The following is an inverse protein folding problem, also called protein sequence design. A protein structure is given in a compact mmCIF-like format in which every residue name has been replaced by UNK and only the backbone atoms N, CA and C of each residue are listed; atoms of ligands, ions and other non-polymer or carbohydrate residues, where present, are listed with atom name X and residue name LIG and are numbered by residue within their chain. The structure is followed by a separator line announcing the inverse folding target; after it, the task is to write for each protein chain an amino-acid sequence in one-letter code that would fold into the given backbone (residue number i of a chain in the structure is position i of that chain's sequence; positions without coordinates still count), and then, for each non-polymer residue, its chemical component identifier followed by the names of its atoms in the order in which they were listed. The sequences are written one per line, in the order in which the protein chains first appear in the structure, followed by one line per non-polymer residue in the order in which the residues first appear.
data_IF_288678471766
#
_entry.id   IF_288678471766
#
_cell.length_a   1.000
_cell.length_b   1.000
_cell.length_c   1.000
_cell.angle_alpha   90.00
_cell.angle_beta   90.00
_cell.angle_gamma   90.00
#
_symmetry.space_group_name_H-M   'P 1'
#
loop_
_entity.id
_entity.type
_entity.pdbx_description
1 polymer ?
#
# COMPACT_ATOMS: atom_id res chain seq x y z
N UNK A 1 15.81 6.41 25.64
CA UNK A 1 16.17 5.04 26.08
C UNK A 1 14.68 4.71 25.49
N UNK A 2 14.67 3.21 24.50
CA UNK A 2 13.89 2.47 24.08
C UNK A 2 12.47 2.38 24.73
N UNK A 3 11.88 2.01 24.43
CA UNK A 3 10.54 1.23 25.06
C UNK A 3 10.67 0.34 25.19
N UNK A 4 11.37 -0.74 24.22
CA UNK A 4 11.39 -2.50 24.77
C UNK A 4 12.83 -2.19 24.72
N UNK A 5 13.66 -2.98 25.05
CA UNK A 5 14.87 -4.05 25.96
C UNK A 5 15.50 -3.89 24.71
N UNK A 6 16.66 -4.37 24.47
CA UNK A 6 17.47 -4.89 23.40
C UNK A 6 17.43 -6.39 23.18
N UNK A 7 17.09 -7.20 24.29
CA UNK A 7 16.83 -8.22 23.67
C UNK A 7 15.38 -8.08 23.27
N UNK A 8 14.40 -7.43 23.62
CA UNK A 8 12.67 -7.81 22.66
C UNK A 8 13.15 -7.27 21.34
N UNK A 9 14.59 -6.47 21.57
CA UNK A 9 14.18 -5.94 19.76
C UNK A 9 15.19 -7.05 19.26
N UNK A 10 15.95 -8.19 19.89
CA UNK A 10 16.37 -8.92 18.89
C UNK A 10 15.63 -10.60 19.03
N UNK A 11 14.53 -10.58 19.38
CA UNK A 11 13.44 -11.51 19.58
C UNK A 11 12.71 -11.16 18.19
N UNK A 12 12.27 -9.80 18.23
CA UNK A 12 11.57 -8.95 17.22
C UNK A 12 12.26 -9.35 15.42
N UNK A 13 13.79 -9.16 15.76
CA UNK A 13 14.63 -9.25 14.76
C UNK A 13 14.17 -11.03 14.05
N UNK A 14 14.50 -11.56 15.08
CA UNK A 14 14.33 -13.11 14.83
C UNK A 14 13.06 -13.69 14.00
N UNK A 15 12.05 -13.22 14.86
CA UNK A 15 11.06 -13.15 14.01
C UNK A 15 11.07 -12.53 12.52
N UNK A 16 11.28 -11.61 12.44
CA UNK A 16 11.36 -11.01 10.94
C UNK A 16 12.05 -11.85 9.94
N UNK A 17 13.04 -11.99 10.06
CA UNK A 17 14.14 -13.13 9.71
C UNK A 17 12.92 -14.27 9.36
N UNK A 18 12.61 -14.61 10.33
CA UNK A 18 11.33 -16.23 9.82
C UNK A 18 10.49 -15.65 9.02
N UNK A 19 9.92 -14.50 8.93
CA UNK A 19 8.74 -13.76 8.13
C UNK A 19 9.54 -13.98 6.86
N UNK A 20 10.14 -13.16 6.94
CA UNK A 20 11.22 -13.33 5.79
C UNK A 20 11.85 -14.60 4.76
N UNK A 21 12.01 -15.82 5.50
CA UNK A 21 12.10 -17.11 4.90
C UNK A 21 10.60 -17.38 4.20
N UNK A 22 9.55 -16.97 4.56
CA UNK A 22 8.27 -17.69 4.06
C UNK A 22 7.29 -16.59 3.90
N UNK A 23 7.92 -15.65 3.04
CA UNK A 23 6.75 -15.07 2.18
C UNK A 23 5.25 -15.60 1.23
N UNK A 24 4.35 -14.93 2.24
CA UNK A 24 3.01 -15.02 1.10
C UNK A 24 2.85 -13.74 0.38
N UNK A 25 2.26 -14.06 -0.83
CA UNK A 25 1.64 -13.28 -1.80
C UNK A 25 0.27 -12.52 -1.92
N UNK A 26 -0.01 -11.55 -2.37
CA UNK A 26 -1.05 -10.91 -1.87
C UNK A 26 -1.98 -11.88 -2.40
N UNK A 27 -3.05 -11.98 -1.19
CA UNK A 27 -4.24 -13.03 -1.37
C UNK A 27 -4.20 -14.34 -1.17
N UNK A 28 -2.89 -14.77 -0.85
CA UNK A 28 -1.91 -16.04 -0.09
C UNK A 28 -1.40 -15.68 0.96
N UNK A 29 -2.08 -14.83 2.12
CA UNK A 29 -1.29 -14.93 3.16
C UNK A 29 -1.87 -15.28 4.23
N UNK A 30 -1.91 -16.95 4.23
CA UNK A 30 -2.71 -17.54 5.08
C UNK A 30 -1.93 -18.15 6.16
N UNK A 31 -0.59 -18.42 6.30
CA UNK A 31 0.08 -18.94 7.03
C UNK A 31 0.85 -17.78 7.94
N UNK A 32 0.82 -16.34 6.88
CA UNK A 32 1.56 -15.76 7.83
C UNK A 32 0.12 -14.98 8.75
N UNK A 33 -0.62 -14.68 8.15
CA UNK A 33 -2.16 -14.31 9.17
C UNK A 33 -2.25 -15.13 10.36
N UNK A 34 -1.96 -16.64 10.53
CA UNK A 34 -2.10 -17.43 11.58
C UNK A 34 -1.09 -17.41 12.29
N UNK A 35 0.36 -16.82 11.93
CA UNK A 35 1.12 -16.42 12.79
C UNK A 35 1.02 -15.61 13.15
N UNK A 36 0.92 -14.30 12.63
CA UNK A 36 0.32 -13.13 13.65
C UNK A 36 -0.37 -13.14 14.41
N UNK A 37 -1.60 -13.94 13.92
CA UNK A 37 -2.29 -14.40 15.28
C UNK A 37 -2.01 -14.72 16.19
N UNK A 38 -1.53 -16.15 15.91
CA UNK A 38 -1.07 -16.31 17.86
C UNK A 38 -0.14 -15.34 18.61
N UNK A 39 0.64 -14.79 17.71
CA UNK A 39 1.30 -13.80 18.43
C UNK A 39 0.62 -12.63 19.11
N UNK A 40 -0.14 -12.39 18.43
CA UNK A 40 -1.62 -11.21 19.56
C UNK A 40 -2.07 -11.79 20.10
N UNK A 41 -2.36 -13.13 19.95
CA UNK A 41 -2.88 -13.83 21.76
C UNK A 41 -2.37 -14.15 22.70
N UNK A 42 -0.92 -14.07 22.23
CA UNK A 42 0.07 -14.61 23.39
C UNK A 42 0.44 -13.07 23.85
N UNK A 43 0.54 -11.83 23.11
CA UNK A 43 0.68 -10.74 23.96
C UNK A 43 -0.78 -10.39 24.36
N UNK A 44 -1.71 -10.92 24.28
CA UNK A 44 -2.72 -10.36 25.41
C UNK A 44 -3.91 -9.68 24.59
N UNK A 45 -4.07 -9.62 22.86
CA UNK A 45 -4.97 -8.96 22.53
C UNK A 45 -6.20 -9.40 23.44
N UNK A 46 -7.16 -8.39 23.91
CA UNK A 46 -8.68 -8.37 24.43
C UNK A 46 -9.73 -9.64 23.28
N UNK A 47 -9.50 -8.55 22.02
CA UNK A 47 -10.70 -9.52 20.79
C UNK A 47 -9.50 -9.52 19.71
N UNK A 48 -9.80 -9.98 18.93
CA UNK A 48 -9.23 -10.96 17.70
C UNK A 48 -10.01 -11.09 16.45
N UNK A 49 -10.22 -10.04 15.65
CA UNK A 49 -10.27 -10.60 14.11
C UNK A 49 -9.52 -10.97 13.06
N UNK A 50 -10.04 -11.93 12.79
CA UNK A 50 -9.37 -13.20 11.44
C UNK A 50 -10.68 -13.07 10.20
N UNK A 51 -9.92 -13.01 8.96
CA UNK A 51 -9.97 -13.35 7.87
C UNK A 51 -11.01 -11.70 7.51
N UNK A 52 -10.14 -11.12 7.99
CA UNK A 52 -10.93 -9.81 7.44
C UNK A 52 -10.52 -9.28 6.31
N UNK A 53 -11.57 -8.97 5.04
CA UNK A 53 -10.95 -8.55 3.91
C UNK A 53 -10.15 -9.60 2.93
N UNK A 54 -10.47 -11.08 3.45
CA UNK A 54 -9.53 -12.33 3.11
C UNK A 54 -8.16 -12.98 4.36
N UNK A 55 -7.28 -12.75 4.40
CA UNK A 55 -6.63 -13.01 5.47
C UNK A 55 -5.92 -11.82 6.65
N UNK A 56 -6.72 -11.05 6.48
CA UNK A 56 -6.33 -9.82 7.55
C UNK A 56 -6.71 -10.25 8.86
N UNK A 57 -6.06 -9.77 9.70
CA UNK A 57 -6.14 -9.56 11.05
C UNK A 57 -6.06 -8.58 12.26
N UNK A 58 -7.13 -8.16 12.73
CA UNK A 58 -7.00 -7.11 13.96
C UNK A 58 -7.24 -7.62 15.53
N UNK A 59 -6.02 -6.56 16.52
CA UNK A 59 -6.20 -7.17 17.48
C UNK A 59 -6.78 -5.75 18.27
N UNK A 60 -7.61 -5.83 18.85
CA UNK A 60 -7.41 -4.93 20.25
C UNK A 60 -6.93 -4.97 21.41
N UNK A 61 -6.38 -3.61 21.79
CA UNK A 61 -6.01 -3.13 23.08
C UNK A 61 -6.93 -2.42 23.88
N UNK A 62 -7.19 -2.87 24.67
CA UNK A 62 -8.62 -2.22 25.39
C UNK A 62 -8.11 -0.73 26.30
N UNK A 63 -8.06 -0.06 26.77
CA UNK A 63 -8.10 1.10 27.93
C UNK A 63 -8.43 0.78 29.15
N UNK A 64 -8.17 1.51 30.28
CA UNK A 64 -9.09 1.99 31.37
C UNK A 64 -10.82 2.44 31.09
N UNK A 65 -10.74 3.44 30.40
CA UNK A 65 -11.35 4.14 30.63
C UNK A 65 -12.07 4.26 28.69
N UNK A 66 -13.03 5.19 28.87
CA UNK A 66 -13.84 5.57 27.58
C UNK A 66 -12.46 6.55 26.66
N UNK A 67 -12.53 6.23 25.45
CA UNK A 67 -11.60 7.30 24.49
C UNK A 67 -12.09 6.95 23.31
N UNK A 68 -11.05 7.88 22.29
CA UNK A 68 -10.75 7.44 20.91
C UNK A 68 -10.51 6.09 20.33
N UNK A 69 -10.40 5.71 19.50
CA UNK A 69 -10.17 4.41 18.67
C UNK A 69 -8.54 5.09 17.51
N UNK A 70 -7.60 4.20 18.19
CA UNK A 70 -6.25 4.43 17.78
C UNK A 70 -5.96 3.13 16.87
N UNK A 71 -5.98 3.19 15.41
CA UNK A 71 -5.57 2.19 14.60
C UNK A 71 -4.04 2.01 14.12
N UNK A 72 -3.12 1.26 13.97
CA UNK A 72 -1.88 1.17 13.20
C UNK A 72 -2.11 0.19 13.06
N UNK A 73 -1.63 0.49 11.45
CA UNK A 73 -1.67 -0.98 10.23
C UNK A 73 -0.63 -1.31 9.68
N UNK A 74 -0.29 -2.41 9.35
CA UNK A 74 0.80 -2.70 8.48
C UNK A 74 0.19 -4.04 8.02
N UNK A 75 1.15 -4.19 6.61
CA UNK A 75 0.99 -5.34 5.56
C UNK A 75 1.67 -6.49 6.32
N UNK A 76 0.50 -7.43 5.15
CA UNK A 76 1.08 -9.01 5.40
C UNK A 76 1.89 -9.60 4.11
N UNK A 77 1.77 -8.81 3.17
CA UNK A 77 1.86 -9.85 2.00
C UNK A 77 3.18 -9.76 1.50
N UNK A 78 4.04 -10.40 0.97
CA UNK A 78 4.83 -10.08 0.19
C UNK A 78 5.16 -10.31 -1.65
N UNK A 79 5.92 -10.29 -2.29
CA UNK A 79 6.11 -9.79 -3.80
C UNK A 79 6.22 -11.05 -4.41
N UNK A 80 5.62 -11.54 -6.03
CA UNK A 80 6.45 -12.15 -6.73
C UNK A 80 7.10 -12.26 -7.57
N UNK A 81 8.71 -11.84 -6.63
CA UNK A 81 9.84 -11.88 -7.08
C UNK A 81 11.19 -12.22 -6.57
N UNK A 82 11.79 -13.29 -7.53
CA UNK A 82 12.76 -13.76 -6.66
C UNK A 82 13.78 -13.02 -6.08
N UNK A 83 13.63 -13.38 -4.97
CA UNK A 83 14.93 -12.91 -4.23
C UNK A 83 16.36 -13.73 -4.46
N UNK A 84 17.15 -12.23 -4.81
CA UNK A 84 18.54 -12.98 -5.02
C UNK A 84 19.90 -12.67 -3.86
N UNK A 85 19.47 -12.18 -2.75
CA UNK A 85 20.42 -11.85 -1.51
C UNK A 85 21.02 -13.22 -1.07
N UNK A 86 22.61 -12.84 -0.49
CA UNK A 86 22.84 -14.26 0.47
C UNK A 86 23.01 -13.81 1.66
N UNK A 87 21.65 -13.42 1.70
CA UNK A 87 21.50 -13.14 3.34
C UNK A 87 21.27 -14.32 4.10
N UNK A 88 21.29 -15.19 5.45
CA UNK A 88 21.17 -16.22 5.82
C UNK A 88 20.08 -16.43 6.24
N UNK A 89 19.04 -15.53 5.84
CA UNK A 89 17.64 -16.15 5.99
C UNK A 89 16.87 -15.41 4.63
N UNK A 90 17.08 -15.75 3.79
CA UNK A 90 17.01 -15.39 2.14
C UNK A 90 15.29 -16.10 2.11
N UNK A 91 14.27 -15.65 1.43
CA UNK A 91 13.18 -16.79 0.96
C UNK A 91 14.01 -17.88 1.10
N UNK A 92 12.90 -18.72 1.25
CA UNK A 92 12.71 -20.47 1.05
C UNK A 92 11.82 -20.66 0.42
N UNK A 93 11.09 -19.73 -0.48
CA UNK A 93 9.63 -19.82 -1.36
C UNK A 93 10.06 -19.43 -2.63
N UNK A 94 10.08 -20.19 -3.56
CA UNK A 94 10.68 -19.77 -4.77
C UNK A 94 10.08 -19.02 -5.44
N UNK A 95 10.74 -17.59 -6.06
CA UNK A 95 9.82 -16.54 -6.74
C UNK A 95 8.74 -15.78 -5.88
N UNK A 96 8.82 -15.68 -4.28
CA UNK A 96 8.71 -14.87 -3.79
C UNK A 96 9.50 -14.55 -2.63
N UNK A 97 9.56 -12.98 -2.21
CA UNK A 97 10.05 -11.94 -1.11
C UNK A 97 9.52 -11.35 -0.83
N UNK A 98 9.46 -10.94 0.72
CA UNK A 98 9.74 -9.67 1.38
C UNK A 98 10.21 -8.55 0.82
N UNK A 99 10.38 -7.88 -0.37
CA UNK A 99 11.05 -6.98 -1.12
C UNK A 99 10.65 -5.68 -1.12
N UNK A 100 9.54 -5.44 0.11
CA UNK A 100 9.16 -4.12 0.64
C UNK A 100 8.83 -3.63 1.62
N UNK A 101 9.84 -4.31 2.31
CA UNK A 101 9.43 -4.16 4.02
C UNK A 101 8.63 -4.58 4.58
N UNK A 102 7.72 -5.50 4.27
CA UNK A 102 6.37 -5.47 5.33
C UNK A 102 6.53 -6.41 6.27
N UNK A 103 7.55 -7.51 6.20
CA UNK A 103 7.88 -8.27 7.18
C UNK A 103 8.43 -7.42 8.24
N UNK A 104 9.04 -6.12 8.10
CA UNK A 104 9.75 -4.97 8.93
C UNK A 104 8.61 -4.38 10.08
N UNK A 105 7.05 -4.37 8.73
CA UNK A 105 6.57 -3.92 9.30
C UNK A 105 5.20 -4.12 10.49
N UNK A 106 4.95 -5.66 10.11
CA UNK A 106 4.79 -6.08 10.91
C UNK A 106 4.92 -6.59 12.05
N UNK A 107 6.46 -6.76 12.26
CA UNK A 107 7.24 -7.04 13.80
C UNK A 107 7.64 -5.41 14.79
N UNK A 108 7.16 -4.55 13.87
CA UNK A 108 7.31 -3.21 14.69
C UNK A 108 5.77 -3.14 14.95
N UNK A 109 4.96 -3.53 14.67
CA UNK A 109 3.68 -3.90 14.87
C UNK A 109 3.53 -4.55 16.20
N UNK A 110 3.95 -5.87 15.92
CA UNK A 110 4.00 -6.72 17.07
C UNK A 110 5.00 -6.13 18.60
N UNK A 111 5.78 -5.37 18.17
CA UNK A 111 6.90 -4.63 19.15
C UNK A 111 5.60 -3.96 19.96
N UNK A 112 5.17 -2.76 19.19
CA UNK A 112 3.62 -1.85 19.95
C UNK A 112 2.93 -2.89 20.76
N UNK A 113 2.83 -4.24 20.50
CA UNK A 113 1.50 -5.11 21.17
C UNK A 113 2.39 -5.70 22.40
N UNK A 114 4.01 -6.23 22.38
CA UNK A 114 4.36 -6.44 23.52
C UNK A 114 4.26 -4.93 24.32
N UNK A 115 4.52 -3.31 24.08
CA UNK A 115 4.71 -2.65 24.89
C UNK A 115 2.99 -2.54 26.05
N UNK A 116 2.06 -2.60 24.60
CA UNK A 116 0.35 -2.72 25.35
C UNK A 116 0.15 -4.08 26.34
N UNK A 117 1.37 -4.82 25.74
CA UNK A 117 0.94 -6.04 26.91
C UNK A 117 1.21 -5.44 28.19
N UNK A 118 2.59 -5.19 28.16
CA UNK A 118 3.13 -4.47 30.13
C UNK A 118 2.39 -3.53 30.05
N UNK A 119 1.83 -2.48 29.06
CA UNK A 119 0.98 -1.37 30.22
C UNK A 119 -0.06 -0.62 28.83
N UNK A 120 -1.12 -0.97 29.45
CA UNK A 120 -2.52 -0.58 28.47
C UNK A 120 -2.89 0.87 29.11
N UNK A 121 -3.29 1.30 27.48
CA UNK A 121 -3.46 2.94 27.57
C UNK A 121 -4.50 3.22 28.62
N UNK A 122 -4.73 4.21 29.72
CA UNK A 122 -5.38 5.02 30.50
C UNK A 122 -6.68 4.91 29.79
N UNK A 123 -6.77 5.33 28.79
CA UNK A 123 -8.34 5.38 27.87
C UNK A 123 -8.52 4.94 26.41
N UNK A 124 -9.64 4.94 26.17
CA UNK A 124 -9.74 4.49 24.69
C UNK A 124 -9.00 3.25 24.43
N UNK A 125 -8.79 2.80 22.97
CA UNK A 125 -8.97 1.39 22.20
C UNK A 125 -7.44 1.69 20.98
N UNK A 126 -6.49 0.75 21.60
CA UNK A 126 -5.81 0.52 20.13
C UNK A 126 -6.02 -0.78 19.50
N UNK A 127 -6.29 -0.40 17.76
CA UNK A 127 -6.29 -1.68 16.63
C UNK A 127 -4.93 -1.98 15.87
N UNK A 128 -4.93 -2.97 16.35
CA UNK A 128 -3.22 -3.45 15.76
C UNK A 128 -3.87 -4.35 14.36
N UNK A 129 -3.73 -3.72 12.94
CA UNK A 129 -4.31 -3.97 12.04
C UNK A 129 -2.92 -4.88 10.83
N UNK A 130 -3.44 -5.49 10.71
CA UNK A 130 -2.16 -6.48 10.06
C UNK A 130 -3.10 -6.95 8.92
N UNK A 131 -3.21 -6.10 7.59
CA UNK A 131 -3.88 -6.06 6.19
C UNK A 131 -3.18 -7.16 5.57
N UNK A 132 -4.18 -8.07 4.47
CA UNK A 132 -3.56 -8.75 3.12
C UNK A 132 -3.75 -7.45 1.89
N UNK A 133 -2.95 -8.31 0.76
CA UNK A 133 -3.09 -7.77 -0.48
C UNK A 133 -3.11 -6.37 -0.43
N UNK A 134 -1.88 -5.67 -0.19
CA UNK A 134 -1.59 -3.99 -0.14
C UNK A 134 -1.27 -3.91 -1.68
N UNK A 135 -0.17 -5.03 -2.18
CA UNK A 135 0.76 -4.47 -3.17
C UNK A 135 -0.21 -4.76 -4.68
N UNK A 136 -1.70 -5.11 -4.45
CA UNK A 136 -2.75 -4.78 -5.74
C UNK A 136 -3.79 -3.93 -5.47
N UNK A 137 -3.55 -2.98 -4.08
CA UNK A 137 -4.76 -1.68 -4.10
C UNK A 137 -5.43 -2.67 -3.12
N UNK A 138 -5.84 -3.82 -3.11
CA UNK A 138 -7.57 -4.13 -2.62
C UNK A 138 -7.86 -4.77 -1.81
N UNK A 139 -6.42 -4.64 -0.78
CA UNK A 139 -6.06 -5.45 1.02
C UNK A 139 -7.46 -4.24 1.89
N UNK A 140 -6.72 -2.99 2.07
CA UNK A 140 -7.60 -1.95 2.70
C UNK A 140 -9.08 -1.67 2.32
N UNK A 141 -9.33 -2.01 0.71
CA UNK A 141 -10.93 -1.92 0.22
C UNK A 141 -11.62 -3.32 0.57
N UNK A 142 -10.82 -4.67 0.99
CA UNK A 142 -11.50 -5.70 1.50
C UNK A 142 -12.16 -5.75 2.39
N UNK A 143 -10.68 -4.74 3.48
CA UNK A 143 -10.95 -4.92 5.12
C UNK A 143 -11.77 -3.76 5.64
N UNK A 144 -12.39 -2.53 4.78
CA UNK A 144 -13.14 -1.64 4.89
C UNK A 144 -14.98 -2.24 4.59
N UNK A 145 -14.88 -3.01 3.33
CA UNK A 145 -15.91 -3.61 2.99
C UNK A 145 -16.50 -5.02 3.80
N UNK A 146 -15.75 -5.18 4.72
CA UNK A 146 -15.92 -6.78 5.56
C UNK A 146 -17.03 -5.36 6.99
N UNK A 147 -18.35 -6.56 6.87
CA UNK A 147 -19.46 -6.34 7.62
C UNK A 147 -18.97 -5.91 9.16
N UNK A 148 -18.08 -6.20 9.20
CA UNK A 148 -17.24 -5.92 10.85
C UNK A 148 -16.46 -4.68 10.78
N UNK A 149 -15.74 -4.44 10.08
CA UNK A 149 -15.56 -3.30 10.02
C UNK A 149 -16.15 -2.25 10.92
N UNK A 150 -17.57 -1.79 11.04
CA UNK A 150 -18.06 -1.04 12.26
C UNK A 150 -17.64 -1.25 13.59
N UNK A 151 -17.13 -2.11 13.86
CA UNK A 151 -16.45 -2.62 15.14
C UNK A 151 -15.02 -2.29 15.36
N UNK A 152 -14.08 -1.96 14.22
CA UNK A 152 -12.99 -2.04 14.74
C UNK A 152 -12.84 -0.01 13.59
N UNK A 153 -13.68 0.15 13.09
CA UNK A 153 -13.23 1.87 12.73
C UNK A 153 -12.90 2.67 13.38
N UNK A 154 -11.51 3.77 12.98
CA UNK A 154 -10.71 4.10 13.71
C UNK A 154 -11.45 5.61 13.86
N UNK A 155 -11.08 6.36 15.08
CA UNK A 155 -10.66 7.87 14.74
C UNK A 155 -9.81 8.29 14.25
N UNK A 156 -8.16 7.35 14.43
CA UNK A 156 -7.44 8.01 14.40
C UNK A 156 -6.60 6.91 13.51
N UNK A 157 -5.73 7.08 12.36
CA UNK A 157 -5.27 6.29 11.75
C UNK A 157 -3.72 6.18 11.46
N UNK A 158 -2.70 5.55 12.01
CA UNK A 158 -1.80 5.33 11.34
C UNK A 158 -1.08 4.43 10.61
N UNK A 159 -0.01 4.14 9.94
CA UNK A 159 1.01 3.65 9.47
C UNK A 159 2.30 4.06 8.97
N UNK A 160 3.52 3.01 8.49
CA UNK A 160 4.64 3.96 7.98
C UNK A 160 5.17 2.93 6.84
N UNK A 161 6.06 3.51 6.29
CA UNK A 161 6.71 2.99 5.21
C UNK A 161 7.87 3.41 5.04
N UNK A 162 8.87 2.38 5.25
CA UNK A 162 10.49 2.45 4.65
C UNK A 162 10.38 2.71 3.71
N UNK A 163 11.69 3.89 3.57
CA UNK A 163 11.79 5.01 2.36
C UNK A 163 13.16 4.93 1.87
N UNK A 164 14.10 3.94 0.91
CA UNK A 164 15.28 4.22 0.40
C UNK A 164 16.11 5.37 0.16
N UNK A 165 16.84 5.58 -0.11
CA UNK A 165 17.19 6.87 -0.64
C UNK A 165 16.66 7.92 0.41
N UNK A 166 16.92 8.12 1.76
CA UNK A 166 17.17 8.92 2.63
C UNK A 166 17.66 8.25 4.09
N UNK A 167 18.19 9.45 4.70
CA UNK A 167 18.81 8.93 5.68
C UNK A 167 18.09 8.28 6.91
N UNK A 168 18.72 6.86 7.30
CA UNK A 168 18.26 5.98 7.77
C UNK A 168 17.84 6.42 9.14
N UNK A 169 16.32 6.37 9.49
CA UNK A 169 15.60 6.39 10.73
C UNK A 169 14.73 7.94 10.36
N UNK A 170 14.86 8.79 9.20
CA UNK A 170 14.56 10.05 9.24
C UNK A 170 12.90 10.17 8.69
N UNK A 171 12.89 10.58 10.10
CA UNK A 171 10.89 10.80 9.60
C UNK A 171 10.08 11.65 8.58
N UNK A 172 9.67 11.43 7.33
CA UNK A 172 9.25 11.94 6.41
C UNK A 172 7.55 12.19 6.66
N UNK A 173 7.27 13.63 6.89
CA UNK A 173 6.38 13.94 7.04
C UNK A 173 5.53 14.63 6.10
N UNK A 174 4.52 14.72 6.07
CA UNK A 174 3.60 15.32 5.08
C UNK A 174 2.03 15.59 5.13
N UNK A 175 1.41 17.07 5.10
CA UNK A 175 0.14 16.68 4.98
C UNK A 175 -0.45 17.08 3.62
N UNK A 176 -1.67 16.58 3.57
CA UNK A 176 -2.48 16.15 2.31
C UNK A 176 -1.55 15.58 1.38
N UNK A 177 -1.87 15.42 0.28
CA UNK A 177 -1.20 14.11 -0.97
C UNK A 177 -0.16 14.03 -0.40
N UNK A 178 0.10 12.52 0.23
CA UNK A 178 1.26 11.96 0.38
C UNK A 178 2.10 10.48 -0.23
N UNK A 179 0.95 10.29 -1.09
CA UNK A 179 1.15 8.78 -1.71
C UNK A 179 0.31 9.26 -3.38
N UNK A 180 0.38 9.15 -4.55
CA UNK A 180 -0.35 9.34 -5.60
C UNK A 180 -1.45 8.29 -6.01
N UNK A 181 -2.41 8.70 -6.16
CA UNK A 181 -3.34 8.07 -6.64
C UNK A 181 -2.94 6.76 -8.41
N UNK A 182 -3.53 5.67 -8.30
CA UNK A 182 -2.73 4.62 -9.48
C UNK A 182 -4.30 3.72 -9.74
N UNK A 183 -4.07 4.11 -11.24
CA UNK A 183 -5.29 2.82 -11.78
C UNK A 183 -4.83 2.63 -13.19
N UNK A 184 -5.24 0.99 -13.33
CA UNK A 184 -4.71 0.33 -14.68
C UNK A 184 -6.25 0.49 -15.42
N UNK A 185 -5.95 1.02 -16.57
CA UNK A 185 -6.97 0.85 -17.26
C UNK A 185 -6.54 -0.53 -18.54
N UNK A 186 -7.53 -1.38 -18.38
CA UNK A 186 -7.32 -2.30 -19.57
C UNK A 186 -8.52 -2.31 -20.44
N UNK A 187 -8.42 -2.06 -22.02
CA UNK A 187 -9.02 -1.47 -22.79
C UNK A 187 -9.57 -2.78 -24.30
N UNK A 188 -10.47 -3.39 -23.88
CA UNK A 188 -10.65 -4.38 -24.98
C UNK A 188 -11.60 -4.02 -26.11
N UNK A 189 -10.68 -4.21 -27.37
CA UNK A 189 -11.65 -3.85 -28.25
C UNK A 189 -12.31 -5.39 -29.25
N UNK A 190 -13.08 -5.61 -29.80
CA UNK A 190 -13.68 -6.54 -30.15
C UNK A 190 -14.30 -5.96 -32.01
N UNK A 191 -13.82 -6.40 -32.54
CA UNK A 191 -14.81 -6.13 -34.28
C UNK A 191 -14.91 -7.63 -34.89
N UNK A 192 -14.27 -7.71 -36.23
CA UNK A 192 -15.29 -8.80 -36.85
C UNK A 192 -13.12 -9.48 -38.13
N UNK A 193 -12.54 -10.35 -38.06
CA UNK A 193 -11.84 -10.89 -38.63
C UNK A 193 -11.95 -11.07 -40.12
N UNK A 194 -11.01 -11.21 -40.83
CA UNK A 194 -11.46 -11.36 -42.35
C UNK A 194 -10.13 -12.03 -42.73
N UNK A 195 -10.18 -12.29 -44.13
CA UNK A 195 -9.14 -12.80 -44.73
C UNK A 195 -8.01 -11.35 -44.87
N UNK A 196 -6.72 -11.60 -44.74
CA UNK A 196 -6.21 -10.10 -45.14
C UNK A 196 -5.94 -9.65 -45.99
N UNK A 197 -6.55 -10.48 -47.73
CA UNK A 197 -6.91 -10.34 -48.70
C UNK A 197 -8.07 -9.25 -49.19
N UNK A 198 -9.07 -9.01 -48.34
CA UNK A 198 -10.31 -8.40 -47.95
C UNK A 198 -10.85 -8.10 -46.87
N UNK A 199 -9.82 -6.99 -46.23
CA UNK A 199 -9.94 -6.32 -45.29
C UNK A 199 -11.44 -5.50 -44.87
N UNK A 200 -12.04 -5.44 -46.24
CA UNK A 200 -13.47 -4.94 -46.15
C UNK A 200 -14.41 -5.44 -45.84
N UNK A 201 -14.49 -7.33 -45.54
CA UNK A 201 -15.41 -7.80 -44.93
C UNK A 201 -14.89 -7.85 -43.33
N UNK A 202 -14.09 -7.19 -43.04
CA UNK A 202 -13.71 -7.27 -41.36
C UNK A 202 -14.00 -6.33 -40.70
N UNK A 203 -14.05 -5.76 -39.60
CA UNK A 203 -13.75 -4.51 -38.66
C UNK A 203 -12.61 -4.88 -37.73
N UNK A 204 -11.42 -4.21 -38.22
CA UNK A 204 -10.39 -4.48 -37.37
C UNK A 204 -10.33 -3.72 -36.22
N UNK A 205 -9.49 -3.60 -35.12
CA UNK A 205 -9.22 -2.65 -34.36
C UNK A 205 -7.92 -1.63 -34.54
N UNK A 206 -7.39 -2.14 -35.53
CA UNK A 206 -5.88 -1.60 -36.05
C UNK A 206 -5.65 -0.32 -35.68
N UNK A 207 -6.42 0.52 -36.18
CA UNK A 207 -7.19 1.87 -36.89
C UNK A 207 -6.75 2.64 -35.26
N UNK A 208 -7.84 2.29 -34.53
CA UNK A 208 -8.49 2.34 -33.04
C UNK A 208 -7.65 2.36 -32.19
N UNK A 209 -7.00 1.62 -32.19
CA UNK A 209 -5.65 1.18 -31.34
C UNK A 209 -4.74 2.03 -31.58
N UNK A 210 -4.19 2.25 -33.16
CA UNK A 210 -2.98 2.99 -33.47
C UNK A 210 -3.33 4.75 -32.71
N UNK A 211 -4.18 5.21 -32.68
CA UNK A 211 -5.00 6.33 -32.27
C UNK A 211 -4.96 6.53 -30.97
N UNK A 212 -5.86 5.55 -30.21
CA UNK A 212 -5.33 5.41 -28.90
C UNK A 212 -4.47 5.47 -28.38
N UNK A 213 -3.35 4.38 -28.44
CA UNK A 213 -1.80 4.41 -28.04
C UNK A 213 -1.39 5.68 -28.44
N UNK A 214 -1.40 6.88 -28.92
CA UNK A 214 -1.11 8.31 -29.37
C UNK A 214 -1.72 9.00 -28.48
N UNK A 215 -3.36 8.86 -28.62
CA UNK A 215 -3.96 9.90 -27.85
C UNK A 215 -4.07 10.02 -25.91
N UNK A 216 -4.05 8.63 -25.83
CA UNK A 216 -4.35 7.78 -23.85
C UNK A 216 -2.74 8.70 -23.27
N UNK A 217 -1.90 8.55 -23.85
CA UNK A 217 -0.65 9.12 -23.35
C UNK A 217 -0.34 10.46 -23.07
N UNK A 218 -1.27 11.38 -23.85
CA UNK A 218 -1.28 12.42 -24.13
C UNK A 218 -1.99 13.07 -23.20
N UNK A 219 -3.25 12.39 -22.40
CA UNK A 219 -3.34 12.78 -21.19
C UNK A 219 -2.55 13.36 -19.86
N UNK A 220 -1.23 13.04 -20.31
CA UNK A 220 0.12 13.01 -18.91
C UNK A 220 0.07 14.77 -19.49
N UNK A 221 -0.26 15.26 -18.06
CA UNK A 221 0.23 17.24 -17.88
C UNK A 221 0.38 17.12 -16.13
N UNK A 222 1.55 18.51 -16.35
CA UNK A 222 1.64 19.21 -15.61
C UNK A 222 3.01 18.54 -14.41
N UNK A 223 4.15 18.83 -13.53
CA UNK A 223 4.41 17.88 -13.10
C UNK A 223 4.81 17.70 -11.36
N UNK A 224 4.75 16.99 -10.98
CA UNK A 224 4.65 16.34 -9.75
C UNK A 224 4.04 17.41 -8.44
N UNK A 225 3.35 17.82 -7.67
CA UNK A 225 3.53 19.33 -6.78
C UNK A 225 2.67 20.46 -7.48
N UNK A 226 2.67 20.29 -8.18
CA UNK A 226 1.69 20.72 -9.67
C UNK A 226 -0.19 20.00 -9.00
N UNK A 227 -1.65 21.11 -8.93
CA UNK A 227 -2.86 20.73 -8.58
C UNK A 227 -3.36 19.60 -9.79
N UNK A 228 -2.80 19.88 -11.11
CA UNK A 228 -3.00 19.39 -12.01
C UNK A 228 -2.59 18.10 -12.68
N UNK A 229 -1.47 17.75 -11.92
CA UNK A 229 -0.70 16.43 -11.97
C UNK A 229 -1.03 15.37 -12.64
N UNK A 230 -1.29 14.82 -13.57
CA UNK A 230 -1.62 13.44 -14.02
C UNK A 230 -0.55 13.07 -14.75
N UNK A 231 -0.29 11.62 -14.44
CA UNK A 231 0.68 10.52 -15.69
C UNK A 231 -0.50 9.64 -16.17
N UNK A 232 -0.21 9.28 -17.99
CA UNK A 232 -0.86 8.24 -18.20
C UNK A 232 -0.16 7.55 -19.07
N UNK A 233 0.48 6.17 -18.93
CA UNK A 233 1.34 5.40 -19.04
C UNK A 233 0.81 4.35 -20.16
N UNK A 234 1.01 4.10 -21.33
CA UNK A 234 1.04 2.84 -21.96
C UNK A 234 1.95 2.15 -21.54
N UNK A 235 1.55 0.65 -21.44
CA UNK A 235 2.26 -0.30 -20.71
C UNK A 235 1.94 -2.07 -21.29
N UNK A 236 0.91 -1.81 -22.45
CA UNK A 236 0.98 -3.19 -23.34
C UNK A 236 -0.40 -2.30 -24.11
N UNK A 237 0.32 -3.02 -25.42
CA UNK A 237 -0.47 -3.45 -26.42
C UNK A 237 -0.52 -4.65 -27.45
N UNK A 238 -1.52 -5.18 -27.52
CA UNK A 238 -1.93 -6.50 -28.23
C UNK A 238 -2.91 -6.35 -29.13
N UNK A 239 -2.78 -6.75 -30.78
CA UNK A 239 -3.48 -6.76 -31.42
C UNK A 239 -3.39 -8.03 -32.24
N UNK A 240 -4.60 -8.84 -31.95
CA UNK A 240 -4.96 -10.41 -33.06
C UNK A 240 -3.94 -11.36 -32.63
N UNK A 241 -3.75 -12.44 -33.66
CA UNK A 241 -2.79 -13.38 -33.46
C UNK A 241 -1.55 -12.95 -34.68
N UNK A 242 -0.22 -13.68 -33.87
CA UNK A 242 1.00 -13.03 -34.81
C UNK A 242 0.57 -13.97 -36.62
N UNK A 243 -0.34 -13.88 -37.18
CA UNK A 243 -0.49 -14.45 -38.15
C UNK A 243 -0.42 -13.63 -39.61
N UNK A 244 -0.15 -13.58 -40.85
CA UNK A 244 -0.60 -12.79 -42.10
C UNK A 244 -1.79 -13.10 -42.69
N UNK A 245 -2.09 -14.09 -42.99
CA UNK A 245 -3.49 -14.56 -43.38
C UNK A 245 -4.67 -13.69 -42.89
N UNK A 246 -4.70 -13.32 -41.58
CA UNK A 246 -5.88 -13.10 -41.31
C UNK A 246 -6.19 -11.28 -40.80
N UNK A 247 -6.88 -10.54 -41.04
CA UNK A 247 -7.23 -9.44 -40.70
C UNK A 247 -8.13 -9.41 -39.01
N UNK A 248 -7.36 -9.12 -37.88
CA UNK A 248 -7.43 -9.28 -36.60
C UNK A 248 -9.02 -8.93 -36.29
N UNK A 249 -9.58 -9.81 -35.55
CA UNK A 249 -10.52 -9.28 -34.57
C UNK A 249 -10.69 -8.48 -33.39
N UNK A 250 -9.86 -8.66 -32.66
CA UNK A 250 -9.23 -8.77 -31.46
C UNK A 250 -8.26 -7.74 -31.05
N UNK A 251 -8.50 -6.55 -29.84
CA UNK A 251 -7.32 -5.54 -29.63
C UNK A 251 -7.18 -5.76 -28.03
N UNK A 252 -6.31 -5.47 -27.27
CA UNK A 252 -6.17 -5.03 -26.22
C UNK A 252 -5.11 -3.70 -25.90
N UNK A 253 -5.24 -2.75 -25.20
CA UNK A 253 -4.64 -1.68 -24.56
C UNK A 253 -4.80 -1.28 -22.91
N UNK A 254 -3.61 -1.46 -22.41
CA UNK A 254 -3.21 -1.30 -21.31
C UNK A 254 -2.66 -0.29 -20.68
N UNK A 255 -3.21 0.88 -20.03
CA UNK A 255 -2.61 2.05 -19.79
C UNK A 255 -2.74 2.18 -18.03
N UNK A 256 -1.82 2.78 -17.31
CA UNK A 256 -1.55 3.33 -16.10
C UNK A 256 -1.70 4.53 -15.62
N UNK A 257 -2.70 5.19 -15.43
CA UNK A 257 -2.91 6.76 -14.92
C UNK A 257 -2.89 7.05 -13.23
N UNK A 258 -2.06 7.65 -13.09
CA UNK A 258 -1.59 8.68 -11.85
C UNK A 258 -1.62 9.64 -11.47
N UNK A 259 -2.20 9.88 -10.33
CA UNK A 259 -2.43 11.87 -9.86
C UNK A 259 -2.37 11.86 -8.49
N UNK A 260 -2.21 12.83 -8.12
CA UNK A 260 -1.71 13.34 -6.82
C UNK A 260 -3.23 12.88 -5.84
N UNK A 261 -4.39 13.54 -6.58
CA UNK A 261 -5.37 13.03 -5.60
C UNK A 261 -6.78 12.39 -6.50
N UNK A 262 -7.82 12.17 -5.55
CA UNK A 262 -8.84 11.05 -6.24
C UNK A 262 -9.91 12.08 -7.15
N UNK A 263 -10.12 13.11 -6.61
CA UNK A 263 -10.42 14.58 -7.52
C UNK A 263 -9.64 14.22 -9.09
N UNK A 264 -8.66 14.68 -8.64
CA UNK A 264 -8.36 14.78 -10.31
C UNK A 264 -8.14 13.25 -10.97
N UNK A 265 -8.37 12.31 -10.47
CA UNK A 265 -8.21 10.91 -10.62
C UNK A 265 -9.41 10.20 -11.66
N UNK A 266 -10.41 10.95 -10.94
CA UNK A 266 -11.73 10.79 -11.39
C UNK A 266 -11.98 11.58 -12.65
N UNK A 267 -11.80 12.78 -12.65
CA UNK A 267 -11.37 13.60 -13.92
C UNK A 267 -10.35 12.96 -15.10
N UNK A 268 -9.28 12.58 -14.68
CA UNK A 268 -8.62 11.53 -16.01
C UNK A 268 -9.24 10.70 -16.27
N UNK A 269 -10.17 10.20 -15.57
CA UNK A 269 -10.40 8.69 -16.01
C UNK A 269 -11.72 9.19 -16.55
N UNK A 270 -12.84 10.38 -16.25
CA UNK A 270 -13.60 10.43 -17.39
C UNK A 270 -13.02 10.93 -19.10
N UNK A 271 -11.92 11.66 -19.01
CA UNK A 271 -11.22 12.41 -20.45
C UNK A 271 -10.73 10.92 -20.46
N UNK A 272 -10.00 10.14 -20.16
CA UNK A 272 -9.65 8.45 -20.97
C UNK A 272 -10.51 7.58 -21.78
N UNK A 273 -12.37 7.66 -20.37
CA UNK A 273 -13.32 6.92 -21.25
C UNK A 273 -13.43 7.86 -22.41
N UNK A 274 -13.95 9.14 -22.67
CA UNK A 274 -14.15 10.07 -23.15
C UNK A 274 -13.21 9.67 -24.55
N UNK A 275 -11.97 9.70 -24.36
CA UNK A 275 -11.22 9.45 -25.71
C UNK A 275 -11.29 7.92 -26.54
N UNK A 276 -11.46 7.26 -25.25
CA UNK A 276 -11.89 5.62 -25.93
C UNK A 276 -13.24 5.96 -26.66
N UNK A 277 -14.60 6.24 -25.72
CA UNK A 277 -15.41 6.09 -26.35
C UNK A 277 -15.76 7.46 -28.24
N UNK A 278 -15.09 7.95 -27.84
CA UNK A 278 -14.79 8.98 -29.26
C UNK A 278 -13.92 8.40 -30.68
N UNK A 279 -13.15 7.25 -29.88
CA UNK A 279 -12.37 6.46 -31.27
C UNK A 279 -12.97 5.49 -31.96
N UNK A 280 -13.75 5.13 -30.50
CA UNK A 280 -14.55 3.00 -30.87
C UNK A 280 -15.08 2.72 -32.03
N UNK A 281 -15.58 4.03 -32.71
CA UNK A 281 -16.61 3.74 -34.02
C UNK A 281 -17.48 2.40 -33.86
N UNK A 282 -17.09 1.73 -34.52
CA UNK A 282 -18.18 0.55 -34.41
C UNK A 282 -17.57 -0.84 -33.80
N UNK A 283 -16.39 -0.57 -32.93
CA UNK A 283 -15.94 -1.79 -32.25
C UNK A 283 -16.95 -1.83 -31.35
N UNK A 284 -16.99 -2.98 -30.53
CA UNK A 284 -17.52 -3.47 -29.07
C UNK A 284 -16.25 -2.93 -28.11
N UNK A 285 -16.68 -2.69 -27.04
CA UNK A 285 -15.60 -2.06 -26.49
C UNK A 285 -15.84 -2.16 -25.06
N UNK A 286 -14.87 -3.64 -24.63
CA UNK A 286 -14.83 -3.26 -22.93
C UNK A 286 -13.90 -2.74 -21.94
N UNK A 287 -14.19 -2.39 -20.67
CA UNK A 287 -13.03 -1.62 -19.71
C UNK A 287 -13.03 -2.22 -18.94
N UNK A 288 -11.72 -3.02 -18.11
CA UNK A 288 -11.47 -3.32 -16.85
C UNK A 288 -10.52 -2.29 -15.68
N UNK A 289 -11.00 -2.17 -14.91
CA UNK A 289 -10.12 -1.39 -13.69
C UNK A 289 -8.98 -2.24 -12.87
N UNK A 290 -7.93 -2.26 -12.84
CA UNK A 290 -6.95 -3.00 -11.72
C UNK A 290 -6.33 -2.55 -11.48
N UNK A 291 -5.54 -2.93 -10.15
CA UNK A 291 -4.61 -2.06 -9.46
C UNK A 291 -5.06 -0.76 -9.16
N UNK A 292 -6.01 -0.96 -7.97
CA UNK A 292 -6.97 0.43 -7.81
C UNK A 292 -6.48 1.11 -6.56
N UNK A 293 -5.71 2.09 -6.50
CA UNK A 293 -5.32 2.46 -5.27
C UNK A 293 -5.78 4.62 -5.14
N UNK A 294 -6.57 4.21 -4.07
CA UNK A 294 -7.04 6.26 -3.96
C UNK A 294 -5.95 6.51 -3.25
N UNK A 295 -5.41 7.55 -3.29
CA UNK A 295 -4.19 8.80 -3.03
C UNK A 295 -4.15 8.86 -1.61
N UNK A 296 -3.54 8.36 -1.25
CA UNK A 296 -2.71 8.59 0.73
C UNK A 296 -3.10 10.46 0.96
N UNK A 297 -4.52 10.35 1.41
CA UNK A 297 -4.55 12.42 1.92
C UNK A 297 -4.02 12.20 3.20
N UNK A 298 -2.82 12.76 3.90
CA UNK A 298 -2.43 12.50 5.05
C UNK A 298 -2.93 13.65 6.03
N UNK A 299 -3.94 13.69 7.09
CA UNK A 299 -4.45 14.69 8.14
C UNK A 299 -3.88 15.48 8.66
N UNK A 300 -3.72 16.76 8.58
CA UNK A 300 -2.78 18.15 9.44
C UNK A 300 -2.87 17.49 10.71
N UNK A 301 -3.69 17.22 11.75
CA UNK A 301 -3.93 17.04 12.83
C UNK A 301 -3.02 15.96 13.44
N UNK A 302 -2.97 14.31 12.47
CA UNK A 302 -2.49 13.42 12.65
C UNK A 302 -1.18 12.97 12.11
N UNK A 303 -0.61 14.05 11.14
CA UNK A 303 0.84 14.94 11.10
C UNK A 303 1.63 15.28 12.33
N UNK A 304 0.72 16.46 13.02
CA UNK A 304 1.42 17.07 13.77
C UNK A 304 1.42 16.48 15.00
N UNK A 305 0.73 15.42 15.34
CA UNK A 305 0.86 14.59 16.41
C UNK A 305 1.97 13.40 16.17
N UNK A 306 2.32 13.31 14.85
CA UNK A 306 3.66 11.98 14.75
C UNK A 306 4.85 13.10 14.49
N UNK A 307 4.92 14.27 14.43
CA UNK A 307 5.83 15.48 14.54
C UNK A 307 6.33 15.69 15.65
N UNK A 308 4.75 15.82 16.85
CA UNK A 308 5.45 15.93 18.02
C UNK A 308 6.03 15.20 18.47
N UNK A 309 5.51 13.50 18.36
CA UNK A 309 5.93 12.54 19.28
C UNK A 309 7.81 12.31 18.87
N UNK A 310 8.09 12.79 16.91
CA UNK A 310 9.56 12.07 16.39
C UNK A 310 10.14 13.56 17.55
N UNK A 311 10.06 15.03 17.32
CA UNK A 311 10.39 15.33 17.83
C UNK A 311 10.72 15.64 19.60
N UNK A 312 9.73 15.10 20.57
CA UNK A 312 9.81 14.44 21.29
C UNK A 312 11.09 13.13 22.18
N UNK A 313 10.86 11.98 20.68
CA UNK A 313 12.16 11.46 20.79
C UNK A 313 13.73 11.69 20.55
N UNK A 314 13.59 12.81 19.76
CA UNK A 314 15.09 13.94 19.36
C UNK A 314 14.84 12.53 17.84
N UNK A 315 14.21 12.00 17.70
CA UNK A 315 14.39 11.61 15.96
C UNK A 315 14.52 12.72 14.78
N UNK A 316 15.14 12.52 13.60
CA UNK A 316 15.36 13.49 12.59
C UNK A 316 14.01 13.02 12.17
N UNK A 317 13.11 14.31 11.69
CA UNK A 317 12.09 14.68 11.00
C UNK A 317 12.33 15.64 9.82
N UNK A 318 11.33 15.24 8.93
CA UNK A 318 11.60 16.38 7.78
C UNK A 318 10.32 16.40 7.19
N UNK A 319 9.61 18.18 6.97
CA UNK A 319 8.65 18.17 5.72
C UNK A 319 8.82 17.88 4.69
N UNK A 320 8.16 16.46 3.61
CA UNK A 320 8.18 16.31 2.35
C UNK A 320 8.25 17.15 1.41
N UNK A 321 8.91 18.26 0.64
CA UNK A 321 7.49 18.78 -0.18
C UNK A 321 7.02 18.65 -1.49
N UNK A 322 7.28 17.13 -1.63
CA UNK A 322 6.37 16.51 -2.88
C UNK A 322 5.73 14.91 -2.29
N UNK A 323 4.49 14.89 -2.36
CA UNK A 323 4.30 13.28 -2.48
C UNK A 323 5.02 12.34 -3.21
N UNK A 324 5.36 11.06 -2.58
CA UNK A 324 5.68 9.89 -3.28
C UNK A 324 4.48 9.69 -4.44
N UNK A 325 4.94 9.53 -5.84
CA UNK A 325 5.04 8.38 -6.98
C UNK A 325 4.40 7.33 -6.52
N UNK A 326 4.75 6.44 -5.75
CA UNK A 326 4.68 5.39 -5.94
C UNK A 326 2.95 5.35 -4.84
N UNK A 327 2.17 4.35 -5.05
CA UNK A 327 0.91 4.01 -4.60
C UNK A 327 0.50 2.99 -3.08
N UNK A 328 -0.18 3.63 -2.14
CA UNK A 328 -1.02 2.48 -0.90
C UNK A 328 -2.13 2.82 -1.07
N UNK A 329 -2.23 1.55 -0.51
CA UNK A 329 -4.12 1.22 -0.34
C UNK A 329 -4.22 2.82 1.38
N UNK A 330 -3.59 2.21 1.74
CA UNK A 330 -3.95 3.52 3.20
C UNK A 330 -4.87 4.27 3.19
N UNK A 331 -5.14 5.16 1.96
CA UNK A 331 -5.55 6.25 1.69
C UNK A 331 -7.05 5.81 2.00
N UNK A 332 -7.46 4.49 2.03
CA UNK A 332 -8.83 4.20 2.32
C UNK A 332 -9.33 4.38 3.45
N UNK A 333 -8.24 4.53 4.28
CA UNK A 333 -8.80 4.90 5.78
C UNK A 333 -9.07 6.24 6.37
N UNK A 334 -8.61 7.51 5.65
CA UNK A 334 -8.96 8.40 5.60
C UNK A 334 -10.61 8.82 4.97
N UNK A 335 -10.50 8.24 3.53
CA UNK A 335 -11.76 8.22 2.64
C UNK A 335 -12.76 7.72 3.95
N UNK A 336 -12.73 6.73 4.50
CA UNK A 336 -13.76 6.05 5.58
C UNK A 336 -13.45 7.43 7.02
N UNK A 337 -13.14 8.26 6.85
CA UNK A 337 -13.17 9.23 7.67
C UNK A 337 -12.38 9.26 9.37
N UNK A 338 -11.39 8.45 9.03
CA UNK A 338 -10.14 8.47 10.07
C UNK A 338 -9.36 9.79 9.75
N UNK A 339 -9.10 10.29 11.11
CA UNK A 339 -7.96 11.15 10.85
C UNK A 339 -6.58 10.29 10.34
N UNK A 340 -6.40 10.06 9.37
CA UNK A 340 -5.11 9.55 8.95
C UNK A 340 -3.43 9.93 8.52
N UNK A 341 -2.56 9.00 8.93
CA UNK A 341 -1.69 9.68 8.15
C UNK A 341 -0.56 8.26 8.33
N UNK A 342 -0.12 8.69 6.91
CA UNK A 342 0.80 7.70 6.87
C UNK A 342 2.58 8.39 6.97
N UNK A 343 3.61 7.74 7.72
CA UNK A 343 4.52 7.85 7.84
C UNK A 343 5.95 7.24 6.74
N UNK A 344 6.50 8.05 6.45
CA UNK A 344 7.86 7.83 5.31
C UNK A 344 9.11 7.54 6.09
N UNK A 345 9.62 6.59 6.47
CA UNK A 345 10.83 6.68 7.51
C UNK A 345 12.04 5.94 6.24
N UNK A 346 12.97 6.82 6.55
CA UNK A 346 13.86 6.15 5.87
C UNK A 346 14.60 4.86 6.05
N UNK A 347 15.35 4.27 4.71
CA UNK A 347 15.95 3.30 5.23
C UNK A 347 17.76 2.89 4.74
N UNK A 348 18.26 4.12 4.38
CA UNK A 348 19.28 4.38 4.19
C UNK A 348 19.61 4.98 2.99
N UNK A 349 20.48 5.87 2.72
CA UNK A 349 21.22 6.48 1.55
C UNK A 349 21.58 5.91 -0.02
N UNK A 350 21.85 4.56 0.70
CA UNK A 350 22.67 3.60 -0.02
C UNK A 350 21.87 2.36 0.04
N UNK A 351 21.00 2.07 0.49
CA UNK A 351 20.04 1.28 0.38
C UNK A 351 19.09 0.67 -1.07
N UNK A 352 19.25 -0.57 -1.44
CA UNK A 352 18.67 -0.93 -2.20
C UNK A 352 16.95 -0.49 -2.54
N UNK A 353 16.36 -0.19 -3.81
CA UNK A 353 15.51 0.44 -3.83
C UNK A 353 14.07 -0.67 -3.65
N UNK A 354 12.96 -0.21 -3.09
CA UNK A 354 11.93 -1.08 -3.16
C UNK A 354 11.53 -1.93 -4.25
N UNK A 355 11.16 -3.49 -4.29
CA UNK A 355 11.06 -4.44 -5.76
C UNK A 355 12.16 -4.56 -6.05
N UNK A 356 13.38 -4.14 -6.12
CA UNK A 356 14.75 -5.16 -5.86
C UNK A 356 14.46 -6.17 -5.52
N UNK A 357 15.20 -7.25 -6.54
CA UNK A 357 15.47 -8.95 -5.56
C UNK A 357 16.94 -9.01 -4.85
N UNK A 358 17.47 -7.93 -4.47
CA UNK A 358 18.28 -7.32 -3.30
C UNK A 358 17.77 -6.62 -2.05
N UNK A 359 16.73 -6.20 -1.93
CA UNK A 359 16.03 -5.37 -1.09
C UNK A 359 16.07 -6.38 0.25
N UNK A 360 16.83 -5.38 1.66
CA UNK A 360 15.94 -6.20 2.78
C UNK A 360 15.33 -5.12 3.60
N UNK A 361 14.68 -5.46 4.30
CA UNK A 361 14.17 -4.50 5.40
C UNK A 361 15.86 -3.99 6.31
N UNK A 362 15.80 -3.14 6.87
CA UNK A 362 16.92 -2.31 7.92
C UNK A 362 16.45 -2.67 9.10
N UNK A 363 16.75 -4.18 10.03
CA UNK A 363 16.75 -4.31 11.68
C UNK A 363 16.92 -3.25 12.76
N UNK A 364 17.95 -2.09 12.07
CA UNK A 364 18.14 -0.74 13.00
C UNK A 364 17.09 -0.01 12.61
N UNK A 365 15.68 -0.26 11.83
CA UNK A 365 14.38 0.82 12.27
C UNK A 365 13.44 0.45 13.57
N UNK A 366 13.85 -0.78 13.71
CA UNK A 366 13.34 -1.46 14.45
C UNK A 366 12.59 -0.26 15.73
N UNK A 367 13.53 -0.35 16.85
CA UNK A 367 13.60 0.71 17.86
C UNK A 367 13.36 1.72 17.72
N UNK A 368 13.65 2.47 16.84
CA UNK A 368 13.11 3.96 16.45
C UNK A 368 11.74 4.34 16.09
N UNK A 369 10.83 3.07 14.95
CA UNK A 369 9.63 2.72 14.69
C UNK A 369 8.45 2.66 15.86
N UNK A 370 9.13 1.65 16.25
CA UNK A 370 8.32 1.42 17.86
C UNK A 370 7.93 2.11 18.76
N UNK A 371 9.34 2.60 18.97
CA UNK A 371 8.90 3.95 19.78
C UNK A 371 8.02 5.12 19.29
N UNK A 372 7.62 5.40 17.97
CA UNK A 372 7.40 6.44 17.47
C UNK A 372 5.79 6.24 17.49
N UNK A 373 5.38 4.66 16.92
CA UNK A 373 4.31 4.35 17.33
C UNK A 373 3.87 4.21 18.09
N UNK A 374 3.95 4.07 19.42
CA UNK A 374 4.41 3.70 20.62
C UNK A 374 3.46 5.38 21.07
N UNK A 375 4.60 6.20 21.23
CA UNK A 375 4.72 7.35 21.51
C UNK A 375 3.17 8.46 20.94
N UNK A 376 2.67 8.19 19.47
CA UNK A 376 1.33 8.45 19.00
C UNK A 376 0.27 8.20 19.85
N UNK A 377 0.54 6.79 19.97
CA UNK A 377 -0.72 6.11 20.78
C UNK A 377 -1.27 6.94 22.36
N UNK A 378 0.38 7.07 23.04
CA UNK A 378 0.56 7.99 23.74
C UNK A 378 0.01 9.23 24.03
N UNK A 379 0.40 10.17 23.34
CA UNK A 379 0.14 11.33 22.77
C UNK A 379 -1.70 11.46 22.39
N UNK A 380 -2.32 10.66 21.77
CA UNK A 380 -3.82 10.25 21.48
C UNK A 380 -4.31 10.09 23.14
N UNK A 381 -4.15 9.14 23.37
CA UNK A 381 -4.48 7.70 24.68
C UNK A 381 -4.31 8.32 25.76
N UNK A 382 -2.88 9.10 25.93
CA UNK A 382 -2.44 9.32 27.73
C UNK A 382 -1.23 8.96 27.58
N UNK A 383 -0.46 9.03 28.23
CA UNK A 383 0.70 8.85 29.40
C UNK A 383 0.09 7.40 30.05
N UNK A 384 0.74 6.58 29.98
CA UNK A 384 0.63 4.93 30.46
C UNK A 384 0.57 5.29 31.92
N UNK A 385 0.11 5.01 32.59
CA UNK A 385 0.26 5.22 34.43
C UNK A 385 1.09 4.37 35.22
N UNK A 386 2.29 4.56 35.53
CA UNK A 386 3.62 3.69 36.07
C UNK A 386 2.97 3.05 36.92
#
# INVERSE_FOLDING_TARGET
MHALSPDRIAELTTLRHDLHRHPEISGEERATAERIARHLTALGADRLWRDLGGHGVAAEFTGAGDGPTVLLRCELDGLPIREISDLPYKSEVAGKGHLCGHDGHMVSLLGVAQALKAQRPPRGRVILLFQPAEETGAGAKAVIDDPRWPEIRPDYAFAYHNVPGRPLGEVGLRSGPGNCASRGMQILLEGKSSHAAAPEDGLSPANVMAELMRALPDLAHGRIGEPDFALSTLTHAKLGAPTFGISPADGELRVTLRTMTNMRMDALMEEALALVRSHAGALRVDIHWHDVFRAVINDPDATAIARQVAENLGQPSRDMPLPLRWSEDFGRFGDNGAKATLLYIGSGEDHPQLHNPDYDFPDALLPGVIDLLIGIVQEILGPTPA
#
